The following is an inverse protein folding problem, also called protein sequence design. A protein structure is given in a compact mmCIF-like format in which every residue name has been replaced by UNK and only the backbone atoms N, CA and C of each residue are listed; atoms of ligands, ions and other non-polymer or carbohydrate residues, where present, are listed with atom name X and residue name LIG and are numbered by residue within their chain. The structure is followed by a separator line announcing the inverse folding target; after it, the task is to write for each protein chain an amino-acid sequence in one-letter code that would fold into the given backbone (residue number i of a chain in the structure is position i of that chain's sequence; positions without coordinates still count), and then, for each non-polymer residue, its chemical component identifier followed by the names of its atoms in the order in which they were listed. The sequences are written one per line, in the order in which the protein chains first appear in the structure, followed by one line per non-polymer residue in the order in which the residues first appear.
data_IF_176501299896
#
_entry.id   IF_176501299896
#
_cell.length_a   1.000
_cell.length_b   1.000
_cell.length_c   1.000
_cell.angle_alpha   90.00
_cell.angle_beta   90.00
_cell.angle_gamma   90.00
#
_symmetry.space_group_name_H-M   'P 1'
#
loop_
_entity.id
_entity.type
_entity.pdbx_description
1 polymer ?
#
# COMPACT_ATOMS: atom_id res chain seq x y z
N UNK A 1 21.35 38.68 15.82
CA UNK A 1 21.75 37.85 15.57
C UNK A 1 20.95 36.32 15.64
N UNK A 2 19.91 35.83 14.52
CA UNK A 2 19.95 34.49 14.60
C UNK A 2 20.62 33.19 14.79
N UNK A 3 20.88 32.65 15.98
CA UNK A 3 21.54 31.19 15.37
C UNK A 3 20.79 30.20 15.74
N UNK A 4 20.31 29.76 14.66
CA UNK A 4 19.85 28.74 14.70
C UNK A 4 20.75 27.65 14.65
N UNK A 5 20.06 26.77 15.61
CA UNK A 5 20.51 25.45 15.85
C UNK A 5 20.45 24.44 14.65
N UNK A 6 21.78 24.29 14.10
CA UNK A 6 22.21 23.72 13.19
C UNK A 6 21.91 22.02 13.35
N UNK A 7 21.18 21.52 13.92
CA UNK A 7 21.52 20.24 14.67
C UNK A 7 21.60 19.31 13.89
N UNK A 8 21.96 19.09 12.62
CA UNK A 8 22.19 17.88 11.64
C UNK A 8 22.95 18.20 10.25
N UNK A 9 23.14 19.59 10.32
CA UNK A 9 24.27 19.47 9.11
C UNK A 9 23.79 19.14 8.19
N UNK A 10 22.53 18.95 7.63
CA UNK A 10 21.98 18.12 6.64
C UNK A 10 20.75 18.74 6.04
N UNK A 11 20.28 18.77 4.68
CA UNK A 11 19.20 18.58 4.23
C UNK A 11 18.02 17.91 4.47
N UNK A 12 16.71 17.77 5.06
CA UNK A 12 16.25 16.60 5.50
C UNK A 12 15.42 16.49 4.03
N UNK A 13 15.54 16.69 3.06
CA UNK A 13 14.92 16.22 1.21
C UNK A 13 15.75 14.91 1.06
N UNK A 14 17.19 15.22 0.92
CA UNK A 14 18.21 14.83 0.49
C UNK A 14 19.28 14.13 0.79
N UNK A 15 19.46 14.93 1.99
CA UNK A 15 19.89 13.77 3.38
C UNK A 15 21.60 14.37 3.48
N UNK A 16 22.10 15.24 2.39
CA UNK A 16 23.30 15.97 1.91
C UNK A 16 23.56 16.80 3.12
N UNK A 17 24.88 16.78 3.65
CA UNK A 17 25.65 17.48 4.28
C UNK A 17 25.49 18.99 3.63
N UNK A 18 25.67 20.03 4.40
CA UNK A 18 25.60 21.57 3.96
C UNK A 18 27.29 21.67 4.04
N UNK A 19 28.13 21.21 3.55
CA UNK A 19 29.21 21.05 3.36
C UNK A 19 30.29 21.61 2.69
N UNK A 20 29.33 22.06 1.53
CA UNK A 20 30.17 22.45 0.35
C UNK A 20 30.39 24.01 0.23
N UNK A 21 31.31 23.96 -0.74
CA UNK A 21 32.14 24.63 -1.28
C UNK A 21 31.12 26.02 -1.48
N UNK A 22 31.42 27.44 -1.34
CA UNK A 22 31.17 28.60 -1.69
C UNK A 22 30.73 28.21 -3.58
N UNK A 23 29.67 28.41 -3.79
CA UNK A 23 28.90 27.98 -4.64
C UNK A 23 28.36 26.85 -5.48
N UNK A 24 28.55 25.74 -4.31
CA UNK A 24 27.50 24.57 -4.52
C UNK A 24 25.98 24.76 -3.91
N UNK A 25 24.95 24.31 -5.30
CA UNK A 25 23.78 24.64 -4.54
C UNK A 25 23.54 23.46 -3.32
N UNK A 26 24.14 22.94 -2.86
CA UNK A 26 24.08 22.28 -1.29
C UNK A 26 24.25 23.42 0.01
N UNK A 27 24.75 24.53 -0.24
CA UNK A 27 24.41 25.67 0.88
C UNK A 27 22.90 25.77 1.06
N UNK A 28 22.80 25.64 3.09
CA UNK A 28 21.46 25.66 3.84
C UNK A 28 20.95 27.24 3.29
N UNK A 29 19.63 27.12 3.00
CA UNK A 29 18.94 28.19 2.99
C UNK A 29 17.78 27.73 3.41
N UNK A 30 16.83 28.92 4.55
CA UNK A 30 15.93 29.17 5.16
C UNK A 30 14.50 29.62 4.29
N UNK A 31 13.36 29.21 4.84
CA UNK A 31 12.30 29.86 3.63
C UNK A 31 11.01 30.30 5.19
N UNK A 32 10.40 31.30 4.39
CA UNK A 32 9.14 32.32 6.01
C UNK A 32 9.10 31.47 6.97
N UNK A 33 8.70 30.31 6.90
CA UNK A 33 8.61 29.39 8.39
C UNK A 33 9.64 28.74 9.01
N UNK A 34 11.14 29.31 8.74
CA UNK A 34 12.29 28.85 9.55
C UNK A 34 12.49 27.72 9.32
N UNK A 35 12.83 27.00 8.38
CA UNK A 35 12.83 25.35 8.52
C UNK A 35 14.32 25.76 7.41
N UNK A 36 15.36 24.74 7.26
CA UNK A 36 16.03 25.19 6.47
C UNK A 36 16.46 23.63 5.80
N UNK A 37 17.10 24.12 4.21
CA UNK A 37 16.63 23.18 3.36
C UNK A 37 18.26 23.34 2.16
N UNK A 38 18.47 22.86 1.01
CA UNK A 38 19.27 22.70 0.29
C UNK A 38 18.29 23.32 -0.75
N UNK A 39 19.47 24.74 -1.61
CA UNK A 39 18.49 25.36 -2.69
C UNK A 39 17.55 24.45 -3.70
N UNK A 40 18.65 23.72 -4.11
CA UNK A 40 18.28 22.64 -5.15
C UNK A 40 16.89 21.52 -4.91
N UNK A 41 16.94 21.45 -3.34
CA UNK A 41 15.53 20.70 -2.59
C UNK A 41 14.26 22.06 -3.17
N UNK A 42 14.33 22.85 -2.38
CA UNK A 42 13.51 23.98 -2.51
C UNK A 42 13.11 24.65 -4.27
N UNK A 43 13.90 24.60 -5.14
CA UNK A 43 13.47 25.00 -6.38
C UNK A 43 12.21 23.88 -7.29
N UNK A 44 13.19 22.42 -6.44
CA UNK A 44 12.13 21.34 -6.96
C UNK A 44 10.85 21.02 -6.42
N UNK A 45 10.97 21.31 -5.18
CA UNK A 45 9.35 21.00 -4.38
C UNK A 45 7.95 21.65 -5.23
N UNK A 46 7.01 20.76 -5.44
CA UNK A 46 6.17 21.11 -5.63
C UNK A 46 4.72 20.09 -4.99
N UNK A 47 4.04 21.05 -4.53
CA UNK A 47 3.65 22.26 -4.81
C UNK A 47 4.76 23.21 -3.88
N UNK A 48 5.03 24.83 -3.94
CA UNK A 48 6.01 25.35 -2.77
C UNK A 48 5.08 25.20 -1.49
N UNK A 49 5.52 24.21 -0.88
CA UNK A 49 5.07 23.95 0.62
C UNK A 49 6.28 23.30 1.28
N UNK A 50 6.74 23.99 2.77
CA UNK A 50 7.29 22.94 3.50
C UNK A 50 7.32 22.00 3.27
N UNK A 51 8.29 20.80 3.07
CA UNK A 51 8.02 19.57 3.31
C UNK A 51 7.96 19.15 4.95
N UNK A 52 8.07 19.95 6.33
CA UNK A 52 8.02 19.50 7.52
C UNK A 52 6.67 20.51 8.01
N UNK A 53 6.27 21.77 8.01
CA UNK A 53 5.11 22.31 8.30
C UNK A 53 4.25 22.38 7.32
N UNK A 54 4.28 22.20 5.86
CA UNK A 54 3.29 22.45 5.01
C UNK A 54 2.88 23.95 4.59
N UNK A 55 3.73 24.66 5.41
CA UNK A 55 3.51 26.58 5.08
C UNK A 55 3.99 26.67 3.43
N UNK A 56 3.61 27.59 3.25
CA UNK A 56 3.61 27.88 2.01
C UNK A 56 4.50 29.20 1.57
N UNK A 57 5.54 28.92 0.50
CA UNK A 57 6.60 29.96 0.37
C UNK A 57 6.78 29.89 -1.32
N UNK A 58 7.62 30.94 -1.26
CA UNK A 58 7.94 31.62 -2.75
C UNK A 58 9.43 31.65 -3.01
N UNK A 59 9.39 31.67 -4.39
CA UNK A 59 11.08 31.21 -4.37
C UNK A 59 11.92 32.54 -3.97
N UNK A 60 11.32 33.88 -4.61
CA UNK A 60 12.47 34.85 -3.96
C UNK A 60 12.00 35.09 -2.22
N UNK A 61 11.11 34.66 -1.35
CA UNK A 61 11.56 34.22 -0.08
C UNK A 61 12.51 33.64 0.48
N UNK A 62 13.25 32.83 -0.05
CA UNK A 62 14.10 31.61 0.04
C UNK A 62 15.44 32.53 0.10
N UNK A 63 16.58 32.63 1.55
CA UNK A 63 17.30 33.07 2.12
C UNK A 63 18.51 32.54 2.25
N UNK A 64 19.42 32.90 1.63
CA UNK A 64 20.94 31.94 2.33
C UNK A 64 21.00 32.25 3.64
N UNK A 65 21.28 30.89 4.32
CA UNK A 65 21.67 31.40 5.45
C UNK A 65 23.73 30.98 5.27
N UNK A 66 24.06 32.12 5.83
CA UNK A 66 25.56 32.36 6.40
C UNK A 66 26.23 31.28 7.39
N UNK A 67 26.82 29.86 7.29
CA UNK A 67 27.14 29.49 8.61
C UNK A 67 28.30 30.17 8.53
N UNK A 68 28.89 30.83 9.86
CA UNK A 68 30.16 31.15 10.08
C UNK A 68 30.76 29.80 10.78
N UNK A 69 31.44 29.04 9.88
CA UNK A 69 32.87 28.05 10.79
C UNK A 69 33.21 28.85 11.05
N UNK A 70 33.31 28.75 12.94
CA UNK A 70 33.86 28.56 13.33
C UNK A 70 35.44 28.49 13.32
N UNK A 71 36.51 29.01 13.32
CA UNK A 71 37.94 28.23 12.71
C UNK A 71 37.93 27.34 13.75
N UNK A 72 37.85 26.27 14.09
CA UNK A 72 38.44 25.36 15.24
C UNK A 72 39.60 26.05 16.07
N UNK A 73 39.42 26.17 17.68
CA UNK A 73 40.66 26.92 18.06
C UNK A 73 41.54 26.74 17.54
N UNK A 74 42.33 27.48 17.33
CA UNK A 74 44.06 26.65 16.59
C UNK A 74 44.65 26.30 18.11
N UNK A 75 45.13 25.57 18.06
CA UNK A 75 45.68 24.61 18.99
C UNK A 75 45.79 25.38 20.01
N UNK A 76 45.64 26.03 21.18
CA UNK A 76 46.28 26.58 21.84
C UNK A 76 47.27 25.77 23.06
N UNK A 77 48.38 26.12 22.72
CA UNK A 77 49.23 25.03 23.04
C UNK A 77 49.45 25.52 25.12
N UNK A 78 48.12 24.65 25.23
CA UNK A 78 47.65 24.48 26.31
C UNK A 78 49.37 23.67 27.00
N UNK A 79 50.32 24.04 28.17
CA UNK A 79 50.60 22.88 28.66
C UNK A 79 50.45 21.89 29.37
N UNK A 80 51.70 20.79 28.98
CA UNK A 80 51.33 19.52 28.39
C UNK A 80 50.50 19.07 30.17
N UNK A 81 50.55 19.59 31.15
CA UNK A 81 50.76 19.24 32.69
C UNK A 81 49.13 18.83 33.02
N UNK A 82 48.17 19.31 32.85
CA UNK A 82 46.81 18.64 32.78
C UNK A 82 46.57 17.51 31.40
N UNK A 83 46.66 15.89 31.72
CA UNK A 83 46.27 15.20 31.23
C UNK A 83 44.63 15.09 31.54
N UNK A 84 44.14 16.13 30.92
CA UNK A 84 42.41 15.36 30.64
C UNK A 84 42.84 13.81 30.23
N UNK A 85 42.53 12.78 31.07
CA UNK A 85 41.98 11.55 30.86
C UNK A 85 40.90 11.71 30.25
N UNK A 86 41.06 11.58 29.15
CA UNK A 86 40.21 11.32 27.55
C UNK A 86 39.21 9.79 28.24
N UNK A 87 38.30 9.47 28.83
CA UNK A 87 37.37 8.39 29.52
C UNK A 87 37.65 7.41 28.06
N UNK A 88 38.41 5.89 28.55
CA UNK A 88 39.04 5.11 27.31
C UNK A 88 37.56 4.82 26.42
N UNK A 89 37.83 5.05 25.24
CA UNK A 89 37.02 4.66 24.15
C UNK A 89 36.84 3.02 24.12
N UNK A 90 37.42 2.71 25.06
CA UNK A 90 37.22 1.19 25.25
C UNK A 90 35.75 1.02 25.83
N UNK A 91 35.27 1.79 27.23
CA UNK A 91 34.45 0.85 27.75
C UNK A 91 33.06 1.37 27.32
N UNK A 92 32.94 2.87 26.17
CA UNK A 92 32.28 3.01 25.35
C UNK A 92 31.93 2.05 24.50
N UNK A 93 33.00 1.44 23.42
CA UNK A 93 33.07 0.45 22.48
C UNK A 93 32.71 -1.03 22.84
N UNK A 94 32.77 -1.50 24.29
CA UNK A 94 32.75 -2.54 24.68
C UNK A 94 31.25 -2.46 25.15
N UNK A 95 30.51 -1.69 25.87
CA UNK A 95 28.82 -1.00 26.08
C UNK A 95 27.94 -1.45 24.57
N UNK A 96 28.72 -0.66 23.66
CA UNK A 96 28.18 -1.22 22.06
C UNK A 96 28.48 -2.32 21.66
N UNK A 97 29.05 -2.97 21.85
CA UNK A 97 29.36 -4.58 21.37
C UNK A 97 28.43 -5.34 22.13
N UNK A 98 28.03 -5.78 23.24
CA UNK A 98 27.29 -6.16 24.55
C UNK A 98 26.04 -5.66 23.84
N UNK A 99 25.88 -4.38 23.08
CA UNK A 99 24.54 -4.30 23.23
C UNK A 99 23.92 -4.94 21.72
N UNK A 100 24.84 -5.04 21.08
CA UNK A 100 24.71 -5.66 19.80
C UNK A 100 24.48 -7.12 19.77
N UNK A 101 25.56 -7.93 20.56
CA UNK A 101 25.43 -9.25 20.72
C UNK A 101 24.35 -9.31 21.50
N UNK A 102 23.82 -8.72 22.20
CA UNK A 102 22.57 -8.88 23.33
C UNK A 102 21.00 -8.78 22.35
N UNK A 103 21.09 -7.96 21.28
CA UNK A 103 19.87 -8.13 19.70
C UNK A 103 19.62 -8.97 19.03
N UNK A 104 20.61 -9.72 19.07
CA UNK A 104 21.14 -11.04 17.78
C UNK A 104 20.67 -12.43 19.07
N UNK A 105 20.39 -12.38 20.74
CA UNK A 105 19.94 -12.99 21.40
C UNK A 105 18.72 -13.07 21.42
N UNK A 106 17.62 -14.44 21.34
CA UNK A 106 16.29 -14.63 21.31
C UNK A 106 15.71 -14.45 22.90
N UNK A 107 16.37 -13.86 24.22
CA UNK A 107 16.07 -13.62 25.25
C UNK A 107 16.13 -12.44 25.81
N UNK A 108 15.20 -11.62 26.12
CA UNK A 108 15.26 -9.84 26.49
C UNK A 108 15.74 -9.56 27.88
N UNK A 109 16.38 -10.84 28.73
CA UNK A 109 16.58 -10.66 29.74
C UNK A 109 18.47 -10.15 30.02
N UNK A 110 18.74 -9.78 29.17
CA UNK A 110 20.76 -9.63 29.12
C UNK A 110 20.48 -8.18 27.79
N UNK A 111 19.36 -8.17 27.30
CA UNK A 111 19.10 -6.68 26.75
C UNK A 111 18.78 -5.63 27.26
N UNK A 112 17.69 -6.34 28.62
CA UNK A 112 17.15 -5.03 29.60
C UNK A 112 18.48 -4.66 30.97
N UNK A 113 19.61 -5.98 30.87
CA UNK A 113 20.83 -5.24 31.44
C UNK A 113 21.61 -4.71 30.73
N UNK A 114 21.96 -4.79 29.68
CA UNK A 114 22.39 -3.76 28.86
C UNK A 114 22.32 -2.27 28.55
N UNK A 115 20.85 -2.60 28.81
CA UNK A 115 20.25 -0.74 28.63
C UNK A 115 20.28 -0.23 29.43
N UNK A 116 20.05 -0.86 30.62
CA UNK A 116 20.62 0.19 32.13
C UNK A 116 22.17 0.38 32.33
N UNK A 117 23.21 -0.52 32.00
CA UNK A 117 24.41 0.16 31.97
C UNK A 117 24.62 1.22 31.24
N UNK A 118 24.20 0.71 30.18
CA UNK A 118 24.39 2.13 28.96
C UNK A 118 23.35 3.47 29.52
N UNK A 119 22.36 3.26 30.07
CA UNK A 119 21.83 4.52 30.48
C UNK A 119 22.51 5.21 32.17
N UNK A 120 22.71 4.00 33.07
CA UNK A 120 24.06 4.70 33.78
C UNK A 120 24.87 5.31 33.72
N UNK A 121 25.86 4.94 32.17
CA UNK A 121 26.71 5.26 32.00
C UNK A 121 26.31 6.84 31.10
N UNK A 122 25.66 6.83 30.24
CA UNK A 122 25.01 8.40 29.82
C UNK A 122 24.60 9.49 31.08
N UNK A 123 24.29 8.84 32.03
CA UNK A 123 23.73 9.87 32.98
C UNK A 123 25.01 9.95 34.07
N UNK A 124 25.90 9.57 33.76
CA UNK A 124 27.08 9.53 34.53
C UNK A 124 27.81 11.17 34.55
N UNK A 125 27.45 11.76 33.22
CA UNK A 125 28.00 12.79 32.88
C UNK A 125 29.68 12.94 31.97
N UNK A 126 30.51 11.73 32.13
CA UNK A 126 31.01 11.21 31.52
C UNK A 126 31.48 11.99 29.90
N UNK A 127 30.53 11.50 29.35
CA UNK A 127 30.56 11.38 28.30
C UNK A 127 29.74 12.58 27.36
N UNK A 128 30.36 13.64 26.83
CA UNK A 128 29.22 14.58 26.17
C UNK A 128 28.02 13.69 25.03
N UNK A 129 26.65 13.78 24.91
CA UNK A 129 26.24 12.99 24.56
C UNK A 129 25.81 13.20 22.57
N UNK A 130 26.22 14.58 22.49
CA UNK A 130 26.79 15.00 20.98
C UNK A 130 27.46 14.20 20.46
N UNK A 131 28.63 13.64 20.81
CA UNK A 131 29.89 12.91 20.05
C UNK A 131 29.81 11.54 20.86
N UNK A 132 28.63 11.21 21.24
CA UNK A 132 29.13 9.36 22.00
C UNK A 132 28.16 8.71 21.19
N UNK A 133 29.15 7.75 20.36
CA UNK A 133 28.29 6.59 19.85
C UNK A 133 27.27 6.01 19.93
N UNK A 134 27.45 5.43 21.44
CA UNK A 134 26.51 5.09 22.15
C UNK A 134 25.45 5.61 21.82
N UNK A 135 24.83 7.27 21.63
CA UNK A 135 23.75 8.06 22.11
C UNK A 135 23.26 7.72 20.47
N UNK A 136 24.10 7.97 19.42
CA UNK A 136 23.75 7.26 17.86
C UNK A 136 23.28 6.07 17.88
N UNK A 137 23.73 5.06 18.51
CA UNK A 137 22.73 4.17 18.15
C UNK A 137 21.43 3.96 18.56
N UNK A 138 21.50 3.84 19.77
CA UNK A 138 20.21 4.58 20.59
C UNK A 138 19.29 5.06 19.93
N UNK A 139 19.43 6.22 18.94
CA UNK A 139 18.93 6.94 18.19
C UNK A 139 18.17 6.10 16.60
N UNK A 140 19.09 5.45 16.41
CA UNK A 140 19.12 4.85 15.40
C UNK A 140 17.83 3.38 15.40
N UNK A 141 18.50 2.38 16.43
CA UNK A 141 17.72 1.92 17.04
C UNK A 141 16.06 2.30 17.50
N UNK A 142 15.90 3.17 18.00
CA UNK A 142 14.64 3.70 17.78
C UNK A 142 13.67 3.87 16.65
N UNK A 143 14.25 4.58 15.49
CA UNK A 143 14.24 4.55 14.27
C UNK A 143 13.95 3.31 13.95
N UNK A 144 14.47 2.08 13.83
CA UNK A 144 14.18 0.97 13.52
C UNK A 144 13.18 0.58 13.95
N UNK A 145 12.97 0.67 15.63
CA UNK A 145 11.63 -0.05 16.28
C UNK A 145 10.49 0.73 15.63
N UNK A 146 10.69 2.13 15.40
CA UNK A 146 9.37 2.95 14.94
C UNK A 146 9.17 2.15 12.94
N UNK A 147 10.46 2.27 12.41
CA UNK A 147 10.03 1.69 11.11
C UNK A 147 9.26 0.31 11.22
N UNK A 148 9.92 -0.70 11.84
CA UNK A 148 9.38 -2.16 11.95
C UNK A 148 7.75 -2.01 12.07
N UNK A 149 7.25 -1.21 13.28
CA UNK A 149 6.44 -1.16 13.70
C UNK A 149 5.15 -0.21 12.64
N UNK A 150 5.90 0.34 11.86
CA UNK A 150 5.44 1.14 11.15
C UNK A 150 5.15 -0.09 9.16
N UNK A 151 6.30 -0.80 9.25
CA UNK A 151 5.99 -2.06 8.37
C UNK A 151 5.04 -3.09 8.83
N UNK A 152 5.24 -3.70 10.03
CA UNK A 152 4.28 -4.48 10.73
C UNK A 152 2.46 -4.36 10.71
N UNK A 153 1.99 -2.50 10.83
CA UNK A 153 1.18 -2.02 10.18
C UNK A 153 0.61 -2.08 9.00
N UNK A 154 1.56 -1.54 8.00
CA UNK A 154 1.59 -1.59 6.36
C UNK A 154 1.22 -3.42 6.39
N UNK A 155 1.96 -4.10 6.69
CA UNK A 155 1.69 -5.48 6.46
C UNK A 155 0.33 -5.79 6.89
N UNK A 156 -0.54 -6.09 7.43
CA UNK A 156 -1.91 -5.69 7.90
C UNK A 156 -2.75 -5.33 7.50
N UNK A 157 -2.69 -3.87 7.35
CA UNK A 157 -3.65 -3.05 6.15
C UNK A 157 -3.35 -4.09 4.02
N UNK A 158 -1.84 -4.48 4.00
CA UNK A 158 -2.15 -5.44 2.93
C UNK A 158 -2.60 -6.70 2.49
N UNK A 159 -2.64 -6.91 3.99
CA UNK A 159 -3.46 -8.48 4.24
C UNK A 159 -5.34 -8.01 3.75
N UNK A 160 -5.47 -6.92 4.55
CA UNK A 160 -7.08 -6.47 4.72
C UNK A 160 -7.22 -6.04 2.74
N UNK A 161 -6.61 -5.64 2.45
CA UNK A 161 -7.01 -4.96 1.64
C UNK A 161 -6.50 -6.03 0.10
N UNK A 162 -5.81 -7.27 -0.17
CA UNK A 162 -6.02 -8.00 -0.64
C UNK A 162 -7.19 -9.24 -0.53
N UNK A 163 -7.77 -9.41 1.09
CA UNK A 163 -9.07 -10.02 1.19
C UNK A 163 -10.38 -8.99 0.60
N UNK A 164 -10.04 -7.95 0.96
CA UNK A 164 -11.04 -6.71 0.24
C UNK A 164 -11.13 -7.10 -1.47
N UNK A 165 -10.05 -7.34 -2.59
CA UNK A 165 -9.52 -7.73 -3.69
C UNK A 165 -10.20 -9.12 -3.79
N UNK A 166 -10.19 -10.08 -2.85
CA UNK A 166 -10.85 -11.78 -3.37
C UNK A 166 -12.37 -11.26 -2.96
N UNK A 167 -13.15 -10.65 -2.46
CA UNK A 167 -14.35 -10.43 -2.19
C UNK A 167 -15.06 -10.13 -3.19
N UNK A 168 -14.35 -8.61 -3.73
CA UNK A 168 -14.80 -8.23 -5.29
C UNK A 168 -14.59 -9.31 -6.14
N UNK A 169 -14.04 -9.83 -5.84
CA UNK A 169 -13.87 -10.83 -7.31
C UNK A 169 -14.88 -12.02 -7.37
N UNK A 170 -15.09 -12.71 -6.01
CA UNK A 170 -16.30 -13.37 -5.76
C UNK A 170 -17.70 -12.68 -6.28
N UNK A 171 -18.00 -11.51 -5.60
CA UNK A 171 -18.82 -10.77 -5.96
C UNK A 171 -18.98 -10.79 -7.99
N UNK A 172 -18.05 -10.47 -8.58
CA UNK A 172 -17.89 -10.42 -9.76
C UNK A 172 -18.74 -11.28 -10.53
N UNK A 173 -18.36 -12.35 -10.01
CA UNK A 173 -18.63 -13.74 -10.60
C UNK A 173 -19.76 -14.01 -10.73
N UNK A 174 -20.73 -13.70 -9.32
CA UNK A 174 -22.09 -13.93 -8.75
C UNK A 174 -23.03 -12.71 -9.93
N UNK A 175 -22.56 -11.42 -9.70
CA UNK A 175 -22.88 -10.47 -10.58
C UNK A 175 -23.33 -11.06 -11.94
N UNK A 176 -22.07 -11.93 -12.40
CA UNK A 176 -21.94 -12.45 -14.01
C UNK A 176 -23.00 -13.36 -13.98
N UNK A 177 -23.23 -13.95 -13.06
CA UNK A 177 -24.51 -15.14 -13.20
C UNK A 177 -25.23 -14.77 -12.70
N UNK A 178 -25.93 -13.57 -12.13
CA UNK A 178 -27.35 -13.04 -12.07
C UNK A 178 -28.05 -12.38 -13.60
N UNK A 179 -26.66 -12.21 -13.98
CA UNK A 179 -27.19 -11.14 -15.45
C UNK A 179 -27.84 -12.60 -16.68
N UNK A 180 -26.51 -13.45 -16.51
CA UNK A 180 -27.26 -14.84 -17.12
C UNK A 180 -28.72 -15.09 -16.84
N UNK A 181 -29.05 -14.64 -15.44
CA UNK A 181 -30.26 -15.84 -15.26
C UNK A 181 -31.45 -14.85 -15.70
N UNK A 182 -30.72 -13.39 -15.52
CA UNK A 182 -31.93 -12.48 -16.22
C UNK A 182 -32.39 -12.22 -17.91
N UNK A 183 -31.00 -12.62 -18.36
CA UNK A 183 -30.86 -12.68 -19.64
C UNK A 183 -31.73 -14.04 -20.04
N UNK A 184 -31.91 -14.92 -19.32
CA UNK A 184 -32.99 -16.26 -19.43
C UNK A 184 -34.50 -16.22 -18.93
N UNK A 185 -34.21 -15.53 -17.81
CA UNK A 185 -35.69 -15.26 -17.49
C UNK A 185 -36.70 -14.28 -18.70
N UNK A 186 -35.42 -13.24 -19.62
CA UNK A 186 -35.80 -12.00 -20.65
C UNK A 186 -36.54 -12.74 -21.49
N UNK A 187 -35.51 -14.24 -22.02
CA UNK A 187 -35.88 -14.74 -23.36
C UNK A 187 -37.19 -15.75 -22.99
N UNK A 188 -37.25 -16.12 -22.26
CA UNK A 188 -38.60 -16.87 -21.57
C UNK A 188 -39.77 -16.08 -21.59
N UNK A 189 -39.46 -14.52 -21.30
CA UNK A 189 -41.07 -14.05 -21.15
C UNK A 189 -41.24 -13.30 -22.59
N UNK A 190 -40.77 -13.24 -23.55
CA UNK A 190 -40.40 -13.02 -24.70
C UNK A 190 -41.53 -14.23 -25.76
N UNK A 191 -40.76 -15.34 -25.49
CA UNK A 191 -41.60 -16.03 -25.79
C UNK A 191 -42.90 -16.46 -25.48
N UNK A 192 -43.30 -16.38 -24.00
CA UNK A 192 -44.56 -16.25 -23.55
C UNK A 192 -45.71 -15.25 -24.00
N UNK A 193 -44.63 -14.14 -24.58
CA UNK A 193 -45.51 -13.05 -24.68
C UNK A 193 -46.01 -13.42 -26.33
N UNK A 194 -44.95 -13.83 -27.35
CA UNK A 194 -45.36 -14.50 -28.70
C UNK A 194 -46.70 -15.23 -28.34
N UNK A 195 -46.43 -15.99 -27.33
CA UNK A 195 -47.81 -17.14 -27.38
C UNK A 195 -48.96 -16.93 -27.44
N UNK A 196 -48.83 -15.52 -25.99
CA UNK A 196 -50.06 -15.22 -26.00
C UNK A 196 -50.89 -14.21 -27.24
N UNK A 197 -49.62 -13.55 -27.52
CA UNK A 197 -50.22 -12.87 -28.85
C UNK A 197 -50.97 -13.93 -29.66
N UNK A 198 -50.47 -15.22 -30.15
CA UNK A 198 -50.77 -16.36 -30.94
C UNK A 198 -51.95 -16.70 -30.36
N UNK A 199 -52.58 -16.90 -28.71
CA UNK A 199 -53.43 -17.10 -28.41
C UNK A 199 -54.76 -16.21 -28.95
N UNK A 200 -54.26 -14.66 -28.83
CA UNK A 200 -55.36 -13.65 -29.09
C UNK A 200 -55.89 -13.92 -30.48
N UNK A 201 -54.84 -14.07 -31.46
CA UNK A 201 -55.40 -14.44 -32.74
C UNK A 201 -56.22 -15.77 -33.17
N UNK A 202 -55.94 -16.61 -32.47
CA UNK A 202 -56.64 -18.00 -32.73
C UNK A 202 -58.41 -17.73 -31.86
N UNK A 203 -58.08 -16.64 -31.17
CA UNK A 203 -59.25 -16.50 -30.17
C UNK A 203 -60.41 -15.48 -31.30
N UNK A 204 -59.43 -14.42 -31.39
CA UNK A 204 -60.13 -13.98 -32.69
C UNK A 204 -60.90 -14.19 -33.81
N UNK A 205 -60.21 -15.36 -34.15
CA UNK A 205 -60.46 -16.14 -35.29
C UNK A 205 -61.79 -16.92 -34.99
N UNK A 206 -61.90 -17.99 -33.82
CA UNK A 206 -63.29 -18.35 -33.45
C UNK A 206 -64.16 -17.31 -33.27
N UNK A 207 -64.26 -16.27 -32.86
CA UNK A 207 -64.99 -15.21 -32.63
C UNK A 207 -65.58 -14.79 -34.22
N UNK A 208 -64.75 -14.89 -35.13
CA UNK A 208 -65.35 -14.58 -36.28
C UNK A 208 -66.26 -15.86 -36.70
N UNK A 209 -65.71 -16.83 -36.75
CA UNK A 209 -66.76 -18.08 -36.80
C UNK A 209 -67.70 -18.33 -36.29
N UNK A 210 -68.07 -18.01 -35.01
CA UNK A 210 -69.18 -17.94 -34.07
C UNK A 210 -70.18 -16.90 -34.59
N UNK A 211 -69.75 -15.83 -35.26
CA UNK A 211 -70.74 -14.49 -35.36
C UNK A 211 -70.91 -15.36 -36.99
N UNK A 212 -70.44 -16.36 -37.72
CA UNK A 212 -71.34 -17.09 -38.78
C UNK A 212 -70.50 -15.91 -39.86
N UNK A 213 -69.41 -15.28 -40.19
CA UNK A 213 -68.98 -14.54 -40.68
C UNK A 213 -68.01 -15.10 -41.92
N UNK A 214 -67.19 -16.65 -41.20
CA UNK A 214 -66.11 -17.05 -42.29
C UNK A 214 -66.93 -18.82 -42.36
N UNK A 215 -66.52 -19.37 -43.10
CA UNK A 215 -66.69 -21.04 -43.15
C UNK A 215 -65.44 -21.75 -44.23
N UNK A 216 -64.68 -21.92 -43.12
CA UNK A 216 -63.23 -22.87 -43.30
C UNK A 216 -61.83 -22.98 -43.00
N UNK A 217 -60.87 -24.10 -43.06
CA UNK A 217 -60.80 -24.86 -41.53
C UNK A 217 -59.81 -24.80 -40.96
N UNK A 218 -60.00 -24.74 -39.26
CA UNK A 218 -59.11 -24.59 -38.34
C UNK A 218 -58.35 -25.02 -38.71
N UNK A 219 -56.88 -23.93 -38.53
CA UNK A 219 -55.47 -24.99 -38.96
C UNK A 219 -55.48 -25.10 -37.48
N UNK A 220 -54.46 -26.52 -37.57
CA UNK A 220 -54.19 -27.39 -36.04
C UNK A 220 -54.10 -26.08 -35.06
N UNK A 221 -54.36 -26.65 -33.84
CA UNK A 221 -53.98 -25.71 -32.61
C UNK A 221 -52.45 -25.53 -32.37
N UNK A 222 -51.98 -24.06 -32.10
CA UNK A 222 -50.61 -23.90 -31.65
C UNK A 222 -50.23 -24.68 -30.63
N UNK A 223 -49.46 -25.96 -30.88
CA UNK A 223 -48.38 -26.26 -30.15
C UNK A 223 -48.17 -25.83 -28.71
N UNK A 224 -49.02 -26.53 -27.82
CA UNK A 224 -48.57 -25.91 -26.43
C UNK A 224 -48.03 -25.44 -25.81
N UNK A 225 -47.11 -24.72 -25.11
CA UNK A 225 -45.94 -24.31 -24.43
C UNK A 225 -45.71 -25.40 -23.49
N UNK A 226 -46.71 -26.32 -23.19
CA UNK A 226 -46.23 -27.63 -22.88
C UNK A 226 -46.08 -28.46 -23.56
N UNK A 227 -45.46 -28.49 -25.03
CA UNK A 227 -45.92 -29.92 -26.26
C UNK A 227 -44.38 -29.14 -26.58
N UNK A 228 -43.91 -27.62 -26.55
CA UNK A 228 -42.76 -27.00 -26.99
C UNK A 228 -41.76 -27.56 -25.68
N UNK A 229 -42.32 -27.08 -24.05
CA UNK A 229 -41.26 -27.69 -23.24
C UNK A 229 -41.05 -28.88 -23.12
N UNK A 230 -42.00 -30.59 -23.26
CA UNK A 230 -41.74 -31.27 -23.61
C UNK A 230 -40.57 -31.85 -24.78
N UNK A 231 -40.90 -31.56 -25.75
CA UNK A 231 -39.85 -31.15 -27.15
C UNK A 231 -38.77 -30.70 -26.74
N UNK A 232 -38.40 -29.93 -26.24
CA UNK A 232 -37.00 -29.00 -25.53
C UNK A 232 -36.48 -30.32 -24.32
N UNK A 233 -37.01 -30.60 -23.95
CA UNK A 233 -36.98 -31.14 -22.05
C UNK A 233 -36.51 -32.36 -23.24
N UNK A 234 -36.95 -32.91 -24.14
CA UNK A 234 -36.38 -34.38 -25.05
C UNK A 234 -35.14 -34.13 -25.52
N UNK A 235 -35.00 -33.11 -26.23
CA UNK A 235 -34.30 -32.42 -26.94
C UNK A 235 -32.50 -32.30 -25.78
N UNK A 236 -32.83 -31.52 -25.02
CA UNK A 236 -31.57 -31.78 -23.54
C UNK A 236 -31.40 -32.81 -22.96
N UNK A 237 -32.45 -33.82 -22.70
CA UNK A 237 -32.06 -35.08 -22.53
C UNK A 237 -31.23 -36.12 -23.40
N UNK A 238 -31.38 -36.03 -24.60
CA UNK A 238 -30.70 -36.67 -25.71
C UNK A 238 -29.82 -36.07 -25.55
N UNK A 239 -29.55 -34.71 -25.78
CA UNK A 239 -28.39 -34.29 -25.98
C UNK A 239 -27.24 -34.50 -24.88
N UNK A 240 -27.61 -34.47 -23.22
CA UNK A 240 -26.95 -35.13 -22.22
C UNK A 240 -26.87 -36.37 -22.67
N UNK A 241 -27.65 -38.00 -23.05
CA UNK A 241 -27.27 -38.90 -23.56
C UNK A 241 -26.53 -39.08 -24.84
N UNK A 242 -26.24 -38.21 -25.59
CA UNK A 242 -25.46 -38.23 -26.40
C UNK A 242 -24.14 -37.37 -26.77
N UNK A 243 -24.02 -36.35 -25.37
CA UNK A 243 -23.09 -36.13 -25.07
C UNK A 243 -21.59 -37.10 -24.60
N UNK A 244 -20.71 -37.56 -25.44
CA UNK A 244 -19.83 -38.89 -24.63
C UNK A 244 -19.25 -37.46 -23.25
N UNK A 245 -18.49 -38.49 -22.36
CA UNK A 245 -18.51 -37.97 -21.13
C UNK A 245 -16.41 -37.73 -21.52
N UNK A 246 -16.21 -36.60 -22.60
CA UNK A 246 -14.72 -35.94 -22.66
C UNK A 246 -14.44 -35.88 -21.11
N UNK A 247 -15.25 -35.78 -20.42
CA UNK A 247 -14.40 -35.83 -18.89
C UNK A 247 -14.08 -36.77 -18.51
N UNK A 248 -14.22 -37.89 -19.21
CA UNK A 248 -13.38 -39.67 -18.69
C UNK A 248 -12.20 -39.73 -19.50
N UNK A 249 -11.74 -39.04 -20.27
CA UNK A 249 -11.19 -39.33 -21.59
C UNK A 249 -9.67 -38.43 -21.38
N UNK A 250 -10.18 -37.29 -20.74
CA UNK A 250 -9.14 -36.57 -20.29
C UNK A 250 -7.78 -36.81 -19.28
N UNK A 251 -8.93 -37.68 -18.24
CA UNK A 251 -7.91 -38.16 -17.12
C UNK A 251 -7.31 -39.29 -16.74
N UNK A 252 -6.96 -40.05 -18.21
CA UNK A 252 -6.19 -41.58 -18.38
C UNK A 252 -4.67 -41.01 -19.06
N UNK A 253 -4.61 -39.75 -19.36
CA UNK A 253 -3.58 -39.34 -20.39
C UNK A 253 -2.74 -38.39 -19.39
N UNK A 254 -2.79 -38.04 -18.44
CA UNK A 254 -2.27 -37.70 -17.16
C UNK A 254 -1.52 -38.38 -16.48
N UNK A 255 -1.12 -39.58 -16.31
CA UNK A 255 -0.80 -40.63 -15.03
C UNK A 255 0.75 -41.27 -15.90
N UNK A 256 1.19 -40.75 -16.61
CA UNK A 256 2.41 -41.13 -17.69
C UNK A 256 3.18 -39.81 -18.20
N UNK A 257 3.80 -39.29 -17.39
CA UNK A 257 4.85 -38.39 -17.31
C UNK A 257 5.70 -37.87 -15.76
#
# INVERSE_FOLDING_TARGET
MLVVDLSLGACDVCFGGFDGEPGCGKAPHTIPCGHVFCKECLVTVMPRKCPLCRHPFALQTIRKIFVQKLKAPEPVEVPLEEIYVLPEKDEEMELVRRYLESLEADKDEPLLQVIGEITEFLNSGKVRLESSTIARVFRLKRQVDTLKSKHRKHKEKMGTYEDIVKELRSLRVEESRFHRELETMRRQAVQYQEYIEQLQDHITVLERIILGQEEEPISTPPSTPEDLFHGLVKALWDAVETSPTTLEAEMLEGEKA
#
